data_IF_254315867272
#
_entry.id   IF_254315867272
#
_cell.length_a   1.000
_cell.length_b   1.000
_cell.length_c   1.000
_cell.angle_alpha   90.00
_cell.angle_beta   90.00
_cell.angle_gamma   90.00
#
_symmetry.space_group_name_H-M   'P 1'
#
loop_
_entity.id
_entity.type
_entity.pdbx_description
1 polymer ?
#
# COMPACT_ATOMS: atom_id res chain seq x y z
N UNK A 1 11.83 -8.00 -31.33
CA UNK A 1 13.05 -7.34 -31.21
C UNK A 1 13.04 -5.85 -31.90
N UNK A 2 13.07 -4.85 -31.46
CA UNK A 2 12.86 -3.65 -31.63
C UNK A 2 13.42 -2.62 -30.07
N UNK A 3 14.80 -2.10 -30.32
CA UNK A 3 15.79 -1.86 -29.41
C UNK A 3 14.53 -0.56 -29.18
N UNK A 4 13.95 -0.09 -27.74
CA UNK A 4 14.14 0.67 -27.20
C UNK A 4 14.61 1.15 -26.53
N UNK A 5 15.63 2.43 -26.81
CA UNK A 5 16.66 3.30 -25.99
C UNK A 5 16.39 3.84 -24.90
N UNK A 6 16.07 3.33 -23.51
CA UNK A 6 16.13 4.72 -22.56
C UNK A 6 17.42 5.17 -22.76
N UNK A 7 18.03 6.14 -21.90
CA UNK A 7 18.85 6.65 -21.88
C UNK A 7 19.43 6.81 -20.55
N UNK A 8 18.66 5.97 -19.43
CA UNK A 8 18.86 6.07 -18.43
C UNK A 8 19.61 4.57 -17.84
N UNK A 9 21.07 4.19 -18.24
CA UNK A 9 21.91 3.58 -17.48
C UNK A 9 22.27 3.93 -15.96
N UNK A 10 21.37 3.51 -14.97
CA UNK A 10 21.20 3.38 -13.95
C UNK A 10 22.55 2.55 -13.27
N UNK A 11 23.58 2.46 -14.01
CA UNK A 11 25.16 1.94 -13.62
C UNK A 11 25.98 3.05 -14.02
N UNK A 12 26.43 3.66 -13.69
CA UNK A 12 27.27 4.69 -13.91
C UNK A 12 28.09 5.21 -12.11
N UNK A 13 28.47 4.28 -11.60
CA UNK A 13 29.00 5.20 -10.63
C UNK A 13 30.04 5.91 -11.00
N UNK A 14 30.33 6.95 -11.03
CA UNK A 14 31.20 7.57 -11.43
C UNK A 14 32.77 7.58 -10.85
N UNK A 15 33.75 7.29 -11.73
CA UNK A 15 35.19 7.20 -11.81
C UNK A 15 35.69 7.83 -10.48
N UNK A 16 34.88 8.84 -10.17
CA UNK A 16 35.31 10.66 -9.67
C UNK A 16 34.95 10.10 -8.06
N UNK A 17 34.41 9.18 -7.39
CA UNK A 17 33.50 8.84 -6.28
C UNK A 17 34.90 8.87 -5.33
N UNK A 18 35.24 9.54 -4.41
CA UNK A 18 36.39 9.68 -3.82
C UNK A 18 36.84 8.17 -2.81
N UNK A 19 35.42 8.26 -2.34
CA UNK A 19 35.02 7.20 -1.13
C UNK A 19 35.81 5.53 -1.89
N UNK A 20 34.86 5.23 -3.04
CA UNK A 20 35.38 4.14 -3.73
C UNK A 20 36.49 4.01 -4.69
N UNK A 21 36.87 5.33 -4.93
CA UNK A 21 38.53 4.82 -5.36
C UNK A 21 39.58 4.81 -4.33
N UNK A 22 39.29 5.27 -2.59
CA UNK A 22 40.05 5.36 -1.84
C UNK A 22 40.20 3.99 -1.58
N UNK A 23 38.40 2.95 -1.54
CA UNK A 23 38.23 1.35 -1.01
C UNK A 23 39.11 1.06 -1.89
N UNK A 24 39.16 1.10 -3.60
CA UNK A 24 40.35 0.45 -4.07
C UNK A 24 41.06 0.27 -4.54
N UNK A 25 41.86 1.39 -4.22
CA UNK A 25 43.25 2.14 -4.07
C UNK A 25 43.70 1.25 -2.72
N UNK A 26 42.90 1.24 -1.03
CA UNK A 26 43.47 0.59 -0.30
C UNK A 26 43.96 -0.91 -0.64
N UNK A 27 42.82 -1.65 -1.03
CA UNK A 27 42.92 -2.83 -1.06
C UNK A 27 44.02 -3.36 -2.11
N UNK A 28 43.91 -2.56 -3.12
CA UNK A 28 45.31 -2.56 -4.05
C UNK A 28 47.16 -2.55 -3.57
N UNK A 29 47.35 -1.02 -2.70
CA UNK A 29 47.84 -0.89 -2.19
C UNK A 29 48.10 -2.01 -0.91
N UNK A 30 47.09 -2.52 -0.01
CA UNK A 30 47.41 -3.72 0.79
C UNK A 30 47.84 -4.93 0.28
N UNK A 31 47.44 -5.00 -0.94
CA UNK A 31 47.35 -6.79 -2.26
C UNK A 31 48.87 -6.15 -2.14
N UNK A 32 49.39 -5.04 -2.96
CA UNK A 32 50.88 -4.91 -3.93
C UNK A 32 51.95 -5.07 -2.32
N UNK A 33 51.85 -4.39 -1.57
CA UNK A 33 53.01 -4.38 -0.26
C UNK A 33 52.92 -5.55 0.57
N UNK A 34 51.88 -6.60 0.55
CA UNK A 34 52.08 -7.80 0.86
C UNK A 34 52.78 -8.87 -0.45
N UNK A 35 52.59 -8.75 -1.02
CA UNK A 35 53.51 -9.70 -2.00
C UNK A 35 55.41 -8.91 -1.82
N UNK A 36 55.13 -7.68 -2.07
CA UNK A 36 56.82 -7.24 -1.44
C UNK A 36 57.41 -7.84 -0.22
N UNK A 37 56.66 -7.78 0.77
CA UNK A 37 57.20 -8.01 2.10
C UNK A 37 57.39 -9.71 2.64
N UNK A 38 58.38 -10.07 2.12
CA UNK A 38 58.90 -11.72 2.32
C UNK A 38 59.87 -11.05 3.45
N UNK A 39 59.13 -10.97 4.85
CA UNK A 39 60.48 -11.03 6.02
C UNK A 39 59.61 -10.21 6.70
N UNK A 40 58.95 -11.14 7.97
CA UNK A 40 58.76 -10.91 9.21
C UNK A 40 58.23 -9.95 9.81
N UNK A 41 57.96 -8.37 9.27
CA UNK A 41 57.15 -7.42 9.75
C UNK A 41 55.89 -7.28 9.39
N UNK A 42 55.02 -8.59 8.47
CA UNK A 42 53.93 -8.27 7.84
C UNK A 42 52.88 -8.65 8.72
N UNK A 43 53.32 -9.01 9.40
CA UNK A 43 51.84 -9.63 11.24
C UNK A 43 51.32 -8.55 11.40
N UNK A 44 52.24 -7.27 12.26
CA UNK A 44 51.56 -6.43 12.60
C UNK A 44 50.40 -5.34 12.02
N UNK A 45 50.73 -5.60 10.48
CA UNK A 45 50.36 -4.57 9.54
C UNK A 45 49.09 -5.30 9.14
N UNK A 46 48.59 -6.60 8.94
CA UNK A 46 47.86 -7.71 9.23
C UNK A 46 46.78 -7.65 10.23
N UNK A 47 46.83 -7.37 11.12
CA UNK A 47 46.11 -7.28 12.24
C UNK A 47 45.27 -6.27 12.73
N UNK A 48 45.65 -4.81 12.30
CA UNK A 48 45.49 -3.45 11.88
C UNK A 48 44.02 -3.66 11.28
N UNK A 49 44.33 -4.07 10.21
CA UNK A 49 43.40 -3.95 9.19
C UNK A 49 41.60 -5.19 9.48
N UNK A 50 42.27 -6.05 9.97
CA UNK A 50 41.67 -7.11 10.10
C UNK A 50 41.03 -7.04 11.24
N UNK A 51 41.53 -6.04 12.43
CA UNK A 51 41.07 -5.77 13.70
C UNK A 51 40.02 -4.38 13.38
N UNK A 52 40.13 -3.90 12.11
CA UNK A 52 39.09 -2.06 11.84
C UNK A 52 38.31 -3.27 11.22
N UNK A 53 38.52 -4.44 10.46
CA UNK A 53 37.61 -5.31 9.63
C UNK A 53 36.52 -5.67 10.76
N UNK A 54 37.34 -6.45 12.05
CA UNK A 54 35.90 -6.79 13.19
C UNK A 54 36.22 -5.82 13.57
N UNK A 55 36.08 -4.61 14.24
CA UNK A 55 35.36 -3.61 14.77
C UNK A 55 34.36 -2.57 13.74
N UNK A 56 34.54 -2.49 12.65
CA UNK A 56 33.58 -2.29 11.54
C UNK A 56 32.54 -3.30 11.25
N UNK A 57 33.37 -4.45 10.92
CA UNK A 57 32.18 -5.93 11.57
C UNK A 57 31.29 -6.01 12.46
N UNK A 58 31.76 -5.67 14.08
CA UNK A 58 31.32 -5.53 14.81
C UNK A 58 30.62 -4.34 15.36
N UNK A 59 30.61 -2.89 14.59
CA UNK A 59 29.80 -1.93 14.50
C UNK A 59 28.61 -2.19 13.46
N UNK A 60 28.56 -3.02 12.48
CA UNK A 60 27.96 -4.05 11.84
C UNK A 60 27.39 -5.15 12.35
N UNK A 61 27.84 -5.59 13.23
CA UNK A 61 26.85 -6.65 14.04
C UNK A 61 25.83 -6.48 14.61
N UNK A 62 25.65 -5.19 15.11
CA UNK A 62 23.91 -4.52 15.67
C UNK A 62 23.27 -4.77 14.00
N UNK A 63 24.00 -4.76 13.06
CA UNK A 63 22.75 -5.12 11.53
C UNK A 63 23.16 -6.55 11.56
N UNK A 64 22.53 -7.35 12.34
CA UNK A 64 22.14 -8.95 11.76
C UNK A 64 23.07 -9.52 10.85
N UNK A 65 23.57 -10.59 11.64
CA UNK A 65 24.66 -11.57 10.43
C UNK A 65 23.92 -12.39 9.59
N UNK A 66 22.45 -12.23 9.10
CA UNK A 66 21.18 -12.85 8.69
C UNK A 66 21.33 -11.53 7.32
N UNK A 67 21.88 -10.67 6.93
CA UNK A 67 22.06 -9.78 5.89
C UNK A 67 23.25 -9.93 4.67
N UNK A 68 24.37 -10.55 5.35
CA UNK A 68 25.31 -10.65 4.30
C UNK A 68 25.01 -10.88 2.72
N UNK A 69 24.26 -11.12 2.04
CA UNK A 69 23.66 -11.31 1.23
C UNK A 69 23.08 -10.05 0.14
N UNK A 70 22.40 -8.67 1.16
CA UNK A 70 22.10 -7.59 0.41
C UNK A 70 23.73 -6.92 -0.06
N UNK A 71 24.72 -7.68 -0.10
CA UNK A 71 25.87 -7.25 -0.38
C UNK A 71 25.84 -7.52 -1.51
N UNK A 72 25.24 -8.11 -2.70
CA UNK A 72 26.15 -8.39 -3.92
C UNK A 72 24.55 -8.32 -5.16
N UNK A 73 25.14 -7.53 -5.54
CA UNK A 73 24.52 -6.91 -6.56
C UNK A 73 23.24 -7.82 -7.42
N UNK A 74 24.37 -8.82 -7.42
CA UNK A 74 23.47 -9.83 -8.29
C UNK A 74 22.27 -10.36 -7.58
N UNK A 75 22.72 -10.71 -6.22
CA UNK A 75 21.34 -11.18 -5.58
C UNK A 75 19.93 -9.74 -5.51
N UNK A 76 20.34 -8.48 -4.75
CA UNK A 76 19.83 -7.42 -4.92
C UNK A 76 19.02 -7.26 -6.26
N UNK A 77 19.37 -8.05 -7.68
CA UNK A 77 18.62 -8.22 -8.70
C UNK A 77 17.62 -9.56 -8.73
N UNK A 78 18.10 -10.60 -7.63
CA UNK A 78 16.94 -11.46 -7.77
C UNK A 78 15.71 -10.99 -6.75
N UNK A 79 16.29 -10.44 -5.52
CA UNK A 79 15.05 -9.77 -4.88
C UNK A 79 14.51 -8.26 -4.82
N UNK A 80 14.85 -8.22 -5.98
CA UNK A 80 13.87 -6.96 -6.64
C UNK A 80 12.58 -7.52 -7.06
N UNK A 81 11.80 -6.74 -7.14
CA UNK A 81 10.29 -6.74 -7.34
C UNK A 81 10.42 -6.99 -8.94
N UNK A 82 9.33 -8.10 -8.90
CA UNK A 82 9.05 -9.31 -10.33
C UNK A 82 7.72 -8.66 -10.73
N UNK A 83 7.16 -8.42 -12.17
CA UNK A 83 5.99 -8.39 -12.60
C UNK A 83 6.19 -9.66 -13.53
N UNK A 84 5.09 -9.87 -13.37
CA UNK A 84 3.99 -11.08 -13.59
C UNK A 84 3.57 -11.28 -15.04
N UNK A 85 3.19 -12.63 -15.66
CA UNK A 85 1.82 -12.27 -16.46
C UNK A 85 1.78 -13.96 -16.26
N UNK A 86 0.49 -14.39 -15.52
CA UNK A 86 0.03 -15.78 -14.62
C UNK A 86 1.76 -16.22 -14.03
N UNK A 87 2.25 -17.35 -14.53
CA UNK A 87 3.05 -17.81 -13.99
C UNK A 87 4.63 -17.51 -14.60
N UNK A 88 4.69 -16.39 -15.62
CA UNK A 88 5.72 -16.07 -16.22
C UNK A 88 6.51 -14.78 -15.13
N UNK A 89 7.61 -14.85 -15.70
CA UNK A 89 8.32 -13.62 -14.99
C UNK A 89 8.45 -12.39 -16.26
N UNK A 90 7.93 -11.12 -16.64
CA UNK A 90 7.53 -10.42 -17.62
C UNK A 90 9.24 -9.41 -17.36
N UNK A 91 9.08 -9.03 -16.06
CA UNK A 91 10.39 -7.94 -15.95
C UNK A 91 11.09 -8.31 -14.60
N UNK A 92 12.15 -8.55 -14.14
CA UNK A 92 13.12 -8.43 -13.57
C UNK A 92 14.31 -7.48 -13.23
N UNK A 93 14.40 -6.84 -12.63
CA UNK A 93 13.84 -6.09 -11.87
C UNK A 93 12.59 -5.41 -12.65
N UNK A 94 11.45 -5.49 -11.90
CA UNK A 94 10.27 -4.71 -12.73
C UNK A 94 10.95 -2.87 -12.82
N UNK A 95 10.24 -2.98 -13.75
CA UNK A 95 10.35 -0.72 -14.28
C UNK A 95 9.29 -0.32 -14.09
N UNK A 96 9.55 0.24 -12.74
CA UNK A 96 8.47 1.49 -12.46
C UNK A 96 7.90 2.84 -13.73
N UNK A 97 8.72 3.43 -14.22
CA UNK A 97 8.40 3.63 -15.52
C UNK A 97 7.21 3.49 -15.84
N UNK A 98 6.22 4.19 -16.41
CA UNK A 98 4.93 4.21 -16.76
C UNK A 98 4.05 2.69 -16.20
N UNK A 99 4.53 2.33 -15.24
CA UNK A 99 3.83 0.96 -14.52
C UNK A 99 2.45 0.85 -14.26
N UNK A 100 1.88 1.61 -13.89
CA UNK A 100 0.49 1.97 -13.38
C UNK A 100 -0.36 2.14 -15.35
N UNK A 101 0.43 2.84 -16.05
CA UNK A 101 -0.40 3.11 -17.47
C UNK A 101 -0.19 1.72 -17.86
N UNK A 102 0.25 0.77 -18.11
CA UNK A 102 0.78 -0.41 -18.63
C UNK A 102 -0.07 -1.43 -17.77
N UNK A 103 -0.63 -0.81 -16.10
CA UNK A 103 -1.66 -1.86 -15.49
C UNK A 103 -3.04 -1.96 -16.12
N UNK A 104 -3.22 -0.49 -16.62
CA UNK A 104 -4.30 0.26 -16.65
C UNK A 104 -4.82 0.00 -18.47
N UNK A 105 -3.72 -0.22 -19.22
CA UNK A 105 -3.78 -0.68 -20.65
C UNK A 105 -4.27 -2.17 -20.74
N UNK A 106 -3.91 -3.07 -19.58
CA UNK A 106 -3.51 -4.59 -19.54
C UNK A 106 -5.39 -4.77 -19.57
N UNK A 107 -6.34 -3.45 -18.35
CA UNK A 107 -7.41 -3.98 -18.01
C UNK A 107 -8.71 -3.38 -19.04
N UNK A 108 -7.92 -2.29 -19.41
CA UNK A 108 -8.53 -1.60 -20.96
C UNK A 108 -9.29 -2.97 -21.71
N UNK A 109 -8.02 -3.59 -22.22
CA UNK A 109 -7.72 -4.56 -23.24
C UNK A 109 -9.01 -5.56 -22.54
N UNK A 110 -8.49 -6.29 -21.74
CA UNK A 110 -9.42 -6.97 -20.74
C UNK A 110 -10.81 -7.32 -21.26
N UNK A 111 -11.00 -5.13 -21.04
CA UNK A 111 -12.58 -5.40 -20.86
C UNK A 111 -13.26 -5.52 -22.46
N UNK A 112 -12.57 -4.89 -23.23
CA UNK A 112 -12.40 -5.14 -24.64
C UNK A 112 -12.72 -6.27 -25.18
N UNK A 113 -11.48 -6.91 -24.85
CA UNK A 113 -11.53 -8.88 -25.10
C UNK A 113 -13.40 -8.95 -24.92
N UNK A 114 -13.26 -9.18 -23.35
CA UNK A 114 -14.34 -9.59 -22.63
C UNK A 114 -16.25 -9.13 -23.10
N UNK A 115 -15.81 -7.91 -23.72
CA UNK A 115 -16.51 -6.95 -24.37
C UNK A 115 -17.50 -8.02 -25.39
N UNK A 116 -16.72 -8.87 -26.26
CA UNK A 116 -17.03 -9.80 -27.31
C UNK A 116 -17.78 -11.66 -26.77
N UNK A 117 -17.86 -11.44 -25.76
CA UNK A 117 -18.29 -12.90 -25.02
C UNK A 117 -19.66 -12.44 -24.31
N UNK A 118 -20.57 -13.12 -24.04
CA UNK A 118 -21.65 -12.96 -23.18
C UNK A 118 -21.83 -13.41 -21.96
N UNK A 119 -20.61 -13.93 -21.68
CA UNK A 119 -19.86 -14.61 -20.52
C UNK A 119 -19.61 -13.33 -19.41
N UNK A 120 -19.86 -13.28 -18.02
CA UNK A 120 -19.52 -11.95 -16.71
C UNK A 120 -18.14 -12.38 -17.01
N UNK A 121 -17.62 -10.76 -16.60
CA UNK A 121 -16.25 -11.35 -15.94
C UNK A 121 -15.80 -10.40 -14.80
N UNK A 122 -14.89 -10.87 -14.04
CA UNK A 122 -14.25 -10.24 -12.74
C UNK A 122 -13.11 -9.38 -13.23
N UNK A 123 -12.95 -8.23 -13.04
CA UNK A 123 -11.55 -7.41 -13.05
C UNK A 123 -11.36 -6.48 -11.69
N UNK A 124 -10.28 -7.55 -11.19
CA UNK A 124 -9.33 -6.88 -9.94
C UNK A 124 -7.99 -5.90 -10.11
N UNK A 125 -8.26 -4.61 -10.57
CA UNK A 125 -7.04 -3.54 -10.67
C UNK A 125 -6.52 -3.42 -9.56
N UNK A 126 -5.63 -3.62 -9.23
CA UNK A 126 -4.40 -2.98 -8.03
C UNK A 126 -3.99 -2.46 -8.67
N UNK A 127 -4.11 -0.92 -8.28
CA UNK A 127 -2.78 0.05 -8.52
C UNK A 127 -1.75 -0.17 -7.99
N UNK A 128 -0.48 0.23 -8.38
CA UNK A 128 0.52 0.39 -7.59
C UNK A 128 0.65 1.10 -6.86
N UNK A 129 0.06 2.79 -7.46
CA UNK A 129 -0.33 3.86 -6.75
C UNK A 129 -1.19 3.64 -5.28
N UNK A 130 -1.10 4.47 -4.52
CA UNK A 130 -0.33 5.42 -4.05
C UNK A 130 0.36 5.34 -3.26
N UNK A 131 1.18 4.10 -3.42
CA UNK A 131 2.32 3.32 -2.07
C UNK A 131 3.46 4.05 -2.81
N UNK A 132 4.53 4.28 -2.01
CA UNK A 132 5.69 4.78 -1.84
C UNK A 132 6.77 3.63 -2.86
N UNK A 133 7.55 3.31 -3.54
CA UNK A 133 8.02 4.89 -4.10
C UNK A 133 7.28 5.97 -4.99
N UNK A 134 7.24 7.11 -4.78
CA UNK A 134 6.29 8.09 -5.73
C UNK A 134 7.03 8.24 -6.83
N UNK A 135 6.75 7.64 -8.17
CA UNK A 135 6.99 7.23 -9.67
C UNK A 135 5.77 7.53 -10.18
N UNK A 136 6.12 8.43 -11.22
CA UNK A 136 4.90 8.87 -11.97
C UNK A 136 5.01 8.96 -12.99
N UNK A 137 4.40 9.19 -14.55
CA UNK A 137 4.68 9.15 -15.76
C UNK A 137 4.95 10.38 -15.97
N UNK A 138 5.88 11.25 -16.80
CA UNK A 138 6.77 12.04 -16.85
C UNK A 138 5.81 13.12 -17.33
N UNK A 139 4.89 13.23 -17.83
CA UNK A 139 3.37 14.15 -18.05
C UNK A 139 2.65 14.20 -16.96
N UNK A 140 2.44 13.77 -16.16
CA UNK A 140 2.02 13.54 -14.97
C UNK A 140 2.88 13.99 -13.75
N UNK A 141 4.24 14.79 -13.74
CA UNK A 141 5.22 15.07 -12.89
C UNK A 141 4.91 16.46 -12.47
N UNK A 142 4.75 16.86 -11.13
CA UNK A 142 4.55 18.51 -10.75
C UNK A 142 3.26 19.46 -11.06
N UNK A 143 2.28 18.35 -11.45
CA UNK A 143 1.02 18.94 -11.55
C UNK A 143 0.17 19.20 -10.07
N UNK A 144 0.15 18.47 -9.27
CA UNK A 144 -0.42 18.13 -8.36
C UNK A 144 0.03 19.33 -6.88
N UNK A 145 -1.22 19.48 -6.52
CA UNK A 145 -0.20 20.47 -5.19
C UNK A 145 -0.09 19.86 -4.18
N UNK A 146 0.04 18.23 -3.88
CA UNK A 146 0.48 17.68 -2.62
C UNK A 146 1.53 17.08 -3.40
N UNK A 147 2.29 17.92 -4.46
CA UNK A 147 3.70 17.18 -4.66
C UNK A 147 3.71 15.87 -5.38
N UNK A 148 4.36 15.07 -5.08
CA UNK A 148 4.80 13.77 -5.86
C UNK A 148 4.30 12.47 -5.59
N UNK A 149 2.92 13.02 -4.17
CA UNK A 149 1.88 11.92 -3.81
C UNK A 149 0.47 12.14 -4.59
N UNK A 150 0.44 13.94 -4.90
CA UNK A 150 -0.68 14.25 -5.77
C UNK A 150 -0.72 13.84 -6.83
N UNK A 151 0.73 13.94 -7.20
CA UNK A 151 0.89 13.55 -9.11
C UNK A 151 0.50 11.84 -9.10
N UNK A 152 0.80 10.90 -8.04
CA UNK A 152 0.69 9.38 -8.21
C UNK A 152 -0.94 9.54 -8.19
N UNK A 153 -1.98 10.23 -7.34
CA UNK A 153 -3.32 10.93 -7.02
C UNK A 153 -3.77 10.99 -8.48
N UNK A 154 -3.49 11.86 -9.02
CA UNK A 154 -3.51 12.00 -10.12
C UNK A 154 -3.68 11.29 -11.61
N UNK A 155 -2.42 10.45 -11.48
CA UNK A 155 -2.37 9.85 -12.53
C UNK A 155 -3.45 8.33 -11.82
N UNK A 156 -3.27 7.55 -10.98
CA UNK A 156 -4.68 6.74 -10.78
C UNK A 156 -5.92 7.56 -11.20
N UNK A 157 -6.19 8.70 -10.76
CA UNK A 157 -7.63 9.19 -11.10
C UNK A 157 -7.90 9.00 -12.63
N UNK A 158 -6.56 9.41 -13.66
CA UNK A 158 -7.10 9.26 -15.04
C UNK A 158 -6.67 7.90 -15.37
N UNK A 159 -6.25 7.07 -14.33
CA UNK A 159 -6.40 5.80 -15.08
C UNK A 159 -7.61 5.06 -14.57
N UNK A 160 -8.23 5.38 -13.65
CA UNK A 160 -9.83 5.29 -13.32
C UNK A 160 -10.32 5.62 -14.67
N UNK A 161 -10.79 6.96 -14.75
CA UNK A 161 -11.03 7.32 -15.93
C UNK A 161 -10.84 6.77 -17.46
N UNK A 162 -10.01 5.85 -17.62
CA UNK A 162 -9.38 5.13 -18.67
C UNK A 162 -10.80 4.18 -18.78
N UNK A 163 -10.19 3.27 -17.52
CA UNK A 163 -11.21 1.73 -17.13
C UNK A 163 -12.70 2.46 -17.45
N UNK A 164 -13.43 3.57 -16.67
CA UNK A 164 -14.66 3.79 -17.07
C UNK A 164 -15.16 3.95 -18.69
N UNK A 165 -13.75 5.13 -19.45
CA UNK A 165 -14.37 5.29 -20.37
C UNK A 165 -14.41 3.88 -21.38
N UNK A 166 -13.50 2.89 -21.14
CA UNK A 166 -13.39 1.72 -22.02
C UNK A 166 -14.91 0.84 -21.51
N UNK A 167 -15.47 0.86 -20.41
CA UNK A 167 -16.70 0.08 -19.95
C UNK A 167 -17.82 1.20 -20.98
N UNK A 168 -17.99 2.54 -20.81
CA UNK A 168 -18.84 3.23 -22.05
C UNK A 168 -18.66 2.81 -23.43
N UNK A 169 -17.37 3.07 -23.88
CA UNK A 169 -17.42 2.67 -25.26
C UNK A 169 -18.16 1.23 -25.43
N UNK A 170 -17.94 0.18 -24.88
CA UNK A 170 -18.36 -1.11 -25.08
C UNK A 170 -19.91 -1.56 -24.85
N UNK A 171 -20.10 -0.14 -24.13
CA UNK A 171 -22.11 -0.74 -23.77
C UNK A 171 -21.91 -1.15 -22.48
N UNK A 172 -21.15 -1.77 -21.43
CA UNK A 172 -21.11 -2.39 -20.49
C UNK A 172 -21.63 -1.59 -18.99
N UNK A 173 -21.39 -0.20 -19.41
CA UNK A 173 -21.39 0.51 -18.21
C UNK A 173 -23.09 0.00 -17.14
N UNK A 174 -23.93 -0.19 -17.57
CA UNK A 174 -25.10 -0.54 -16.88
C UNK A 174 -25.48 -2.29 -16.36
N UNK A 175 -24.46 -2.79 -17.05
CA UNK A 175 -24.13 -4.17 -16.41
C UNK A 175 -22.55 -4.40 -15.68
N UNK A 176 -21.97 -3.60 -15.28
CA UNK A 176 -20.87 -3.89 -14.01
C UNK A 176 -21.38 -2.80 -13.00
N UNK A 177 -21.29 -3.61 -12.12
CA UNK A 177 -21.01 -3.13 -10.43
C UNK A 177 -18.89 -2.39 -10.67
N UNK A 178 -18.94 -1.52 -10.42
CA UNK A 178 -17.46 -0.76 -10.12
C UNK A 178 -17.48 -0.52 -8.47
N UNK A 179 -16.31 -1.36 -7.77
CA UNK A 179 -16.02 -0.52 -6.36
C UNK A 179 -14.52 0.07 -6.74
N UNK A 180 -14.96 1.26 -6.13
CA UNK A 180 -13.37 1.68 -5.61
C UNK A 180 -13.01 1.92 -4.14
N UNK A 181 -11.83 1.42 -3.75
CA UNK A 181 -11.36 1.79 -2.32
C UNK A 181 -10.19 1.49 -2.15
N UNK A 182 -9.51 2.01 -0.92
CA UNK A 182 -7.86 1.80 -0.76
C UNK A 182 -7.70 0.32 0.25
N UNK A 183 -7.01 -0.45 0.80
CA UNK A 183 -6.73 -1.01 1.39
C UNK A 183 -6.37 -0.50 2.84
N UNK A 184 -5.51 0.39 2.79
CA UNK A 184 -5.97 1.17 4.33
C UNK A 184 -5.74 2.84 4.27
N UNK A 185 -5.68 3.72 5.22
CA UNK A 185 -5.57 5.13 5.20
C UNK A 185 -4.59 5.31 4.82
N UNK A 186 -4.25 6.53 4.57
CA UNK A 186 -2.83 7.54 4.26
C UNK A 186 -1.30 7.07 5.31
N UNK A 187 -0.88 6.69 4.84
CA UNK A 187 0.92 6.72 5.51
C UNK A 187 1.20 7.96 5.66
N UNK A 188 0.87 8.18 7.15
CA UNK A 188 1.10 10.31 7.34
C UNK A 188 2.74 10.32 7.74
N UNK A 189 3.52 9.60 8.25
CA UNK A 189 4.75 9.38 8.45
C UNK A 189 5.55 9.33 7.41
N UNK A 190 5.60 9.30 5.86
CA UNK A 190 6.25 9.01 5.39
C UNK A 190 6.66 10.16 4.44
N UNK A 191 7.77 10.37 4.61
CA UNK A 191 8.65 11.93 4.34
C UNK A 191 9.92 11.27 3.35
N UNK A 192 10.19 11.68 2.25
CA UNK A 192 11.55 11.89 1.90
C UNK A 192 12.37 12.96 1.10
N UNK A 193 14.01 13.36 1.84
CA UNK A 193 14.31 14.27 1.59
C UNK A 193 13.27 15.89 2.29
N UNK A 194 12.97 15.90 2.90
CA UNK A 194 12.05 16.67 3.85
C UNK A 194 10.80 16.90 3.23
N UNK A 195 10.41 16.54 2.01
CA UNK A 195 8.81 16.30 1.34
C UNK A 195 8.26 15.09 2.00
N UNK A 196 6.52 15.67 2.19
CA UNK A 196 5.83 14.71 2.72
C UNK A 196 5.36 13.59 1.09
N UNK A 197 5.72 12.26 1.39
CA UNK A 197 5.27 11.58 0.29
C UNK A 197 4.39 10.32 0.66
N UNK A 198 3.36 10.40 1.43
CA UNK A 198 2.43 9.74 1.64
C UNK A 198 1.29 10.79 2.09
N UNK A 199 0.02 9.91 2.25
CA UNK A 199 -1.20 10.56 1.93
C UNK A 199 -2.11 11.18 3.56
N UNK A 200 -2.64 11.82 3.37
CA UNK A 200 -3.55 12.39 3.98
C UNK A 200 -5.49 12.09 4.27
N UNK A 201 -5.60 12.21 5.90
CA UNK A 201 -6.85 11.64 6.08
C UNK A 201 -7.78 12.71 6.50
N UNK A 202 -7.57 13.83 6.23
CA UNK A 202 -9.12 14.72 6.79
C UNK A 202 -8.84 14.60 8.20
N UNK A 203 -9.88 14.80 9.11
CA UNK A 203 -10.53 14.82 10.29
C UNK A 203 -10.39 14.23 11.08
N UNK A 204 -9.77 12.51 10.14
CA UNK A 204 -9.75 11.74 10.79
C UNK A 204 -8.14 11.08 11.32
N UNK A 205 -8.30 10.71 12.88
CA UNK A 205 -7.11 10.45 13.46
C UNK A 205 -6.26 9.38 13.13
N UNK A 206 -5.08 9.47 13.27
CA UNK A 206 -4.19 7.96 12.75
C UNK A 206 -3.89 8.27 11.24
N UNK A 207 -3.31 6.53 10.73
CA UNK A 207 -3.01 6.64 9.26
C UNK A 207 -2.57 4.97 9.17
N UNK A 208 -2.06 4.66 8.30
CA UNK A 208 -1.61 3.61 7.83
C UNK A 208 -0.49 2.79 9.21
N UNK A 209 -1.18 1.55 8.91
CA UNK A 209 -0.45 0.60 10.93
C UNK A 209 -1.31 0.96 11.95
N UNK A 210 -1.99 2.60 11.88
CA UNK A 210 -2.95 2.10 13.15
C UNK A 210 -4.25 1.70 13.21
N UNK A 211 -4.75 0.08 12.86
CA UNK A 211 -5.56 -0.04 13.00
C UNK A 211 -7.03 0.01 13.91
N UNK A 212 -6.56 0.60 15.53
CA UNK A 212 -7.21 1.23 16.39
C UNK A 212 -7.89 2.68 16.04
N UNK A 213 -7.51 3.20 14.60
CA UNK A 213 -7.74 4.52 14.92
C UNK A 213 -8.41 5.01 13.39
N UNK A 214 -9.44 5.75 12.97
CA UNK A 214 -10.68 5.82 12.20
C UNK A 214 -9.61 6.45 11.00
N UNK A 215 -8.40 7.19 11.07
CA UNK A 215 -7.60 7.50 9.90
C UNK A 215 -6.32 6.07 9.24
N UNK A 216 -6.66 5.23 10.67
CA UNK A 216 -5.74 3.88 9.67
C UNK A 216 -6.92 3.09 8.74
N UNK A 217 -8.47 2.67 9.29
CA UNK A 217 -9.15 1.87 8.73
C UNK A 217 -9.85 2.70 8.04
N UNK A 218 -10.74 3.39 8.11
CA UNK A 218 -11.59 4.38 6.89
C UNK A 218 -10.83 4.78 5.93
N UNK A 219 -11.53 4.38 5.44
CA UNK A 219 -10.91 4.33 3.48
C UNK A 219 -12.20 5.10 2.33
N UNK A 220 -11.97 5.57 1.13
CA UNK A 220 -12.46 5.41 0.37
C UNK A 220 -13.87 4.23 0.09
N UNK A 221 -15.05 4.66 0.26
CA UNK A 221 -15.73 3.01 -0.77
C UNK A 221 -16.88 3.65 -1.41
N UNK A 222 -16.57 3.49 -2.83
CA UNK A 222 -17.31 4.43 -3.62
C UNK A 222 -17.74 2.81 -4.44
N UNK A 223 -19.44 3.27 -4.62
CA UNK A 223 -19.77 2.04 -5.33
C UNK A 223 -20.70 2.96 -6.83
N UNK A 224 -20.16 2.11 -8.02
CA UNK A 224 -21.00 3.06 -9.02
C UNK A 224 -21.81 1.57 -9.89
N UNK A 225 -23.15 1.43 -10.25
CA UNK A 225 -23.85 0.80 -10.68
C UNK A 225 -24.81 1.52 -11.68
N UNK A 226 -24.74 1.39 -12.88
CA UNK A 226 -25.72 2.49 -13.75
C UNK A 226 -26.84 1.97 -13.76
N UNK A 227 -27.75 2.82 -13.47
CA UNK A 227 -29.43 1.89 -13.34
C UNK A 227 -29.32 1.02 -12.08
N UNK A 228 -28.86 0.41 -11.50
CA UNK A 228 -29.17 -0.32 -9.96
C UNK A 228 -28.88 0.88 -9.09
N UNK A 229 -27.65 1.71 -8.91
CA UNK A 229 -27.61 2.63 -7.73
C UNK A 229 -28.09 3.66 -8.07
N UNK A 230 -28.84 4.67 -7.31
CA UNK A 230 -29.22 6.06 -7.37
C UNK A 230 -27.37 6.66 -7.31
N UNK A 231 -27.10 7.75 -8.64
CA UNK A 231 -26.05 8.55 -8.46
C UNK A 231 -25.77 9.76 -7.95
N UNK A 232 -25.30 9.63 -7.28
CA UNK A 232 -25.37 11.34 -6.04
C UNK A 232 -25.62 11.47 -4.63
N UNK A 233 -25.88 9.70 -4.48
CA UNK A 233 -26.34 9.51 -3.25
C UNK A 233 -24.74 9.19 -1.93
N UNK A 234 -25.22 9.24 -1.10
CA UNK A 234 -24.15 8.77 -0.09
C UNK A 234 -24.97 8.08 1.47
N UNK A 235 -23.95 7.42 1.79
CA UNK A 235 -24.58 6.39 2.69
C UNK A 235 -23.58 6.39 3.44
N UNK A 236 -24.20 6.60 4.94
CA UNK A 236 -23.14 6.76 6.37
C UNK A 236 -23.35 5.04 6.94
N UNK A 237 -23.96 3.94 6.32
CA UNK A 237 -23.92 2.99 6.98
C UNK A 237 -22.35 2.11 7.18
N UNK A 238 -22.24 2.08 8.20
CA UNK A 238 -21.00 0.59 8.43
C UNK A 238 -20.48 -0.02 7.76
N UNK A 239 -19.98 -0.02 6.65
CA UNK A 239 -19.47 -1.34 5.75
C UNK A 239 -17.85 -1.75 5.87
N UNK A 240 -17.67 -3.21 5.45
CA UNK A 240 -16.28 -3.79 5.71
C UNK A 240 -15.94 -3.94 4.40
N UNK A 241 -14.55 -4.14 3.75
CA UNK A 241 -13.91 -4.78 2.73
C UNK A 241 -14.26 -6.28 2.61
N UNK A 242 -14.52 -6.98 3.89
CA UNK A 242 -15.25 -8.32 4.08
C UNK A 242 -16.39 -8.64 3.46
N UNK A 243 -17.19 -7.53 3.18
CA UNK A 243 -18.96 -7.79 2.82
C UNK A 243 -18.51 -7.66 1.45
N UNK A 244 -17.19 -7.34 0.53
CA UNK A 244 -16.95 -7.44 -0.95
C UNK A 244 -17.32 -9.27 -1.52
N UNK A 245 -16.71 -10.28 -0.50
CA UNK A 245 -16.92 -11.78 -1.46
C UNK A 245 -18.80 -12.46 -0.98
N UNK A 246 -19.38 -11.67 0.05
CA UNK A 246 -20.35 -12.32 0.32
C UNK A 246 -21.61 -11.26 -0.95
N UNK A 247 -21.26 -9.89 -1.05
CA UNK A 247 -21.91 -9.37 -2.22
C UNK A 247 -21.79 -9.73 -3.35
N UNK A 248 -20.54 -9.75 -3.54
CA UNK A 248 -20.37 -10.54 -4.72
C UNK A 248 -20.62 -11.90 -4.90
N UNK A 249 -20.93 -12.79 -4.59
CA UNK A 249 -21.66 -14.07 -4.30
C UNK A 249 -23.04 -14.00 -4.38
N UNK A 250 -24.20 -12.96 -3.60
CA UNK A 250 -25.15 -12.47 -3.65
C UNK A 250 -25.66 -11.77 -5.25
N UNK A 251 -25.21 -10.72 -5.51
CA UNK A 251 -25.26 -10.42 -6.71
C UNK A 251 -24.93 -11.23 -8.37
N UNK A 252 -24.34 -11.98 -7.88
CA UNK A 252 -23.92 -12.84 -9.25
C UNK A 252 -24.78 -14.16 -9.12
N UNK A 253 -25.78 -14.30 -8.09
CA UNK A 253 -26.26 -15.88 -7.94
C UNK A 253 -25.80 -17.23 -7.26
N UNK A 254 -23.99 -16.83 -7.20
CA UNK A 254 -23.20 -18.05 -6.79
C UNK A 254 -23.90 -18.57 -5.92
N UNK A 255 -23.45 -19.71 -5.62
CA UNK A 255 -23.66 -20.33 -3.82
C UNK A 255 -22.80 -20.24 -3.15
N UNK A 256 -22.97 -19.86 -1.60
CA UNK A 256 -22.20 -19.75 -0.80
C UNK A 256 -20.92 -20.67 -0.64
N UNK A 257 -20.04 -19.92 -0.18
CA UNK A 257 -18.43 -20.54 -0.06
C UNK A 257 -18.23 -21.88 0.23
N UNK A 258 -19.30 -22.09 1.53
CA UNK A 258 -18.99 -23.18 1.66
C UNK A 258 -19.59 -24.88 0.48
N UNK A 259 -20.20 -24.34 -0.28
CA UNK A 259 -20.54 -25.64 -1.11
C UNK A 259 -19.19 -24.93 -2.76
N UNK A 260 -18.97 -23.55 -2.71
CA UNK A 260 -17.93 -23.23 -3.95
C UNK A 260 -16.47 -24.03 -3.13
N UNK A 261 -16.06 -24.03 -2.03
CA UNK A 261 -15.17 -24.46 -1.54
C UNK A 261 -15.40 -25.80 -0.28
N UNK A 262 -15.82 -26.87 -0.61
CA UNK A 262 -16.21 -27.70 0.47
C UNK A 262 -15.27 -28.31 1.40
N UNK A 263 -13.77 -28.05 1.02
CA UNK A 263 -12.98 -28.34 1.32
C UNK A 263 -12.43 -27.64 2.38
N UNK A 264 -12.61 -26.33 2.51
CA UNK A 264 -11.82 -25.19 3.14
C UNK A 264 -13.07 -25.69 4.83
N UNK A 265 -12.60 -25.14 6.04
CA UNK A 265 -13.19 -25.29 6.87
C UNK A 265 -14.74 -24.92 6.60
N UNK A 266 -15.91 -24.88 7.31
CA UNK A 266 -16.89 -24.85 7.43
C UNK A 266 -16.85 -23.37 8.84
N UNK A 267 -16.21 -22.42 8.34
CA UNK A 267 -16.37 -20.86 9.15
C UNK A 267 -17.60 -19.73 8.31
N UNK A 268 -18.21 -19.46 9.22
CA UNK A 268 -19.15 -18.45 9.10
C UNK A 268 -18.20 -17.13 8.56
N UNK A 269 -18.70 -16.80 7.35
CA UNK A 269 -17.55 -15.32 6.43
C UNK A 269 -18.09 -14.10 8.34
N UNK A 270 -17.45 -13.52 7.88
CA UNK A 270 -16.86 -12.29 8.91
C UNK A 270 -17.73 -10.93 8.06
N UNK A 271 -17.77 -10.94 6.63
CA UNK A 271 -18.40 -10.18 6.14
C UNK A 271 -19.99 -10.29 5.63
N UNK A 272 -20.65 -9.71 5.42
CA UNK A 272 -22.32 -9.45 5.33
C UNK A 272 -22.68 -9.03 3.63
N UNK A 273 -23.65 -9.76 2.88
CA UNK A 273 -23.75 -8.90 1.54
C UNK A 273 -24.62 -7.58 1.88
N UNK A 274 -24.21 -6.65 1.25
CA UNK A 274 -24.57 -5.22 0.61
C UNK A 274 -25.32 -5.23 -0.27
N UNK A 275 -25.13 -5.87 -0.98
CA UNK A 275 -26.17 -6.38 -2.45
C UNK A 275 -27.56 -5.53 -2.12
N UNK A 276 -28.49 -5.63 -1.02
CA UNK A 276 -29.68 -5.18 -0.96
C UNK A 276 -29.90 -4.01 -0.55
N UNK A 277 -28.14 -3.29 0.29
CA UNK A 277 -28.36 -2.26 0.79
C UNK A 277 -28.09 -0.82 -0.54
N UNK A 278 -27.48 -1.90 -1.30
CA UNK A 278 -26.78 -0.89 -2.53
C UNK A 278 -28.19 -0.58 -3.89
N UNK A 279 -29.40 -1.77 -3.68
CA UNK A 279 -30.16 -1.52 -4.96
C UNK A 279 -31.31 -1.42 -4.31
N UNK A 280 -31.38 -1.56 -2.72
CA UNK A 280 -32.96 -1.19 -2.16
C UNK A 280 -33.05 -0.42 -1.16
N UNK A 281 -32.00 0.06 -0.63
CA UNK A 281 -31.63 0.79 0.97
C UNK A 281 -31.81 0.11 1.71
N UNK A 282 -32.23 -1.58 1.82
CA UNK A 282 -32.57 -2.35 3.10
C UNK A 282 -31.37 -1.49 3.94
N UNK A 283 -31.35 -1.59 5.29
CA UNK A 283 -30.99 -1.85 6.42
C UNK A 283 -30.20 -2.63 6.49
N UNK A 284 -29.07 -3.01 6.76
CA UNK A 284 -28.23 -3.87 7.21
C UNK A 284 -28.32 -4.79 8.69
N UNK A 285 -28.43 -5.81 8.94
CA UNK A 285 -28.45 -6.20 10.54
C UNK A 285 -27.88 -5.71 11.23
N UNK A 286 -28.13 -5.67 12.71
CA UNK A 286 -26.83 -5.15 13.68
C UNK A 286 -25.03 -6.03 13.53
N UNK A 287 -24.30 -5.48 13.92
CA UNK A 287 -23.10 -6.30 13.53
C UNK A 287 -22.31 -5.57 14.84
N UNK A 288 -20.79 -6.42 14.63
CA UNK A 288 -19.77 -5.91 15.41
C UNK A 288 -18.84 -6.20 13.96
N UNK A 289 -17.63 -4.76 14.23
CA UNK A 289 -16.80 -4.87 13.20
C UNK A 289 -15.45 -4.90 14.31
N UNK A 290 -14.81 -5.60 14.01
CA UNK A 290 -13.20 -5.93 14.96
C UNK A 290 -12.58 -5.07 13.87
N UNK A 291 -11.60 -4.38 14.88
CA UNK A 291 -10.45 -3.84 13.74
C UNK A 291 -8.70 -4.31 14.98
N UNK A 292 -8.25 -5.15 14.27
CA UNK A 292 -6.82 -5.45 14.13
C UNK A 292 -5.66 -4.95 14.34
N UNK A 293 -4.29 -4.71 15.00
CA UNK A 293 -3.33 -4.37 14.32
C UNK A 293 -2.38 -5.45 14.35
N UNK A 294 -2.19 -6.24 13.81
CA UNK A 294 -1.71 -7.41 13.51
C UNK A 294 -2.71 -8.49 14.15
N UNK A 295 -2.42 -9.37 14.97
CA UNK A 295 -2.74 -10.56 15.95
C UNK A 295 -3.83 -9.81 17.12
N UNK A 296 -3.44 -8.52 17.21
CA UNK A 296 -4.10 -8.03 18.57
C UNK A 296 -5.38 -7.27 18.37
N UNK A 297 -6.41 -7.01 19.07
CA UNK A 297 -7.54 -6.72 18.80
C UNK A 297 -7.56 -4.96 19.52
N UNK A 298 -7.43 -4.22 18.50
CA UNK A 298 -7.51 -2.98 19.10
C UNK A 298 -8.38 -2.12 19.22
N UNK A 299 -9.85 -2.21 18.53
CA UNK A 299 -11.27 -1.56 18.64
C UNK A 299 -11.71 -2.22 18.28
N UNK A 300 -13.08 -1.92 18.58
CA UNK A 300 -14.04 -2.69 18.08
C UNK A 300 -15.23 -1.76 17.89
N UNK A 301 -16.22 -1.69 16.72
CA UNK A 301 -17.42 -0.94 16.88
C UNK A 301 -18.57 -1.71 16.51
N UNK A 302 -19.86 -1.44 17.43
CA UNK A 302 -20.96 -1.92 17.50
C UNK A 302 -21.82 -0.89 16.49
N UNK A 303 -22.72 -1.54 15.20
CA UNK A 303 -23.80 -0.74 14.74
C UNK A 303 -24.93 -1.67 14.97
N UNK A 304 -26.00 -1.03 15.57
CA UNK A 304 -27.10 -1.10 16.16
C UNK A 304 -28.43 0.02 15.75
N UNK A 305 -29.28 0.03 14.95
CA UNK A 305 -30.20 0.22 14.12
C UNK A 305 -28.98 1.86 13.43
N UNK A 306 -29.71 2.87 13.98
CA UNK A 306 -28.94 3.89 13.34
C UNK A 306 -27.80 4.48 14.32
N UNK A 307 -27.51 3.99 15.35
CA UNK A 307 -26.09 3.57 16.05
C UNK A 307 -25.13 3.04 15.72
N UNK A 308 -23.86 4.22 15.61
CA UNK A 308 -22.62 3.68 15.59
C UNK A 308 -21.63 3.57 17.10
N UNK A 309 -21.30 2.54 17.75
CA UNK A 309 -20.57 3.18 18.97
C UNK A 309 -19.17 2.38 18.36
N UNK A 310 -18.02 3.26 19.24
CA UNK A 310 -16.84 2.75 18.99
C UNK A 310 -16.07 2.43 20.33
N UNK A 311 -15.50 1.23 20.81
CA UNK A 311 -14.64 0.86 22.24
C UNK A 311 -13.32 1.15 21.37
N UNK A 312 -12.06 1.72 22.16
CA UNK A 312 -10.94 1.68 21.91
C UNK A 312 -10.49 0.58 22.68
N UNK A 313 -9.69 -0.01 22.56
CA UNK A 313 -8.81 -1.13 23.40
C UNK A 313 -7.32 -0.56 23.83
N UNK A 314 -6.90 -0.05 22.77
CA UNK A 314 -5.37 -0.22 22.71
C UNK A 314 -5.22 1.64 21.86
N UNK A 315 -4.60 2.49 22.76
CA UNK A 315 -4.20 3.82 22.02
C UNK A 315 -2.50 4.20 21.55
N UNK A 316 -2.45 4.49 20.47
CA UNK A 316 -1.01 5.07 19.79
C UNK A 316 -0.17 6.16 20.33
N UNK A 317 1.09 5.91 20.69
CA UNK A 317 1.79 7.02 21.54
C UNK A 317 1.93 7.81 20.30
N UNK A 318 0.77 8.82 20.05
CA UNK A 318 1.33 10.04 18.63
C UNK A 318 2.25 11.21 19.30
N UNK A 319 3.16 11.34 18.50
CA UNK A 319 3.86 12.82 18.38
C UNK A 319 2.91 14.28 18.91
N UNK A 320 3.35 14.63 20.24
CA UNK A 320 2.66 15.89 20.46
C UNK A 320 2.24 16.95 19.51
N UNK A 321 1.16 17.33 19.43
CA UNK A 321 0.82 18.29 18.40
C UNK A 321 0.20 17.31 17.03
N UNK A 322 0.17 16.38 17.33
CA UNK A 322 0.08 15.18 15.66
C UNK A 322 -1.01 14.28 15.62
N UNK A 323 -0.96 13.78 14.64
CA UNK A 323 -2.13 12.42 14.28
C UNK A 323 -0.92 11.49 14.16
N UNK A 324 0.50 11.88 14.11
CA UNK A 324 1.46 10.78 13.82
C UNK A 324 2.28 9.91 14.81
N UNK A 325 2.74 8.93 14.78
CA UNK A 325 3.52 8.15 15.69
C UNK A 325 5.24 8.68 15.53
N UNK A 326 5.61 9.04 14.27
CA UNK A 326 6.71 9.47 13.76
C UNK A 326 7.43 10.34 12.53
N UNK A 327 8.83 9.71 12.38
CA UNK A 327 8.75 10.18 10.28
C UNK A 327 9.86 9.69 9.95
N UNK A 328 9.50 9.37 8.48
CA UNK A 328 10.05 8.59 8.05
C UNK A 328 9.82 7.40 7.27
N UNK A 329 10.30 6.77 5.84
CA UNK A 329 9.43 5.78 4.93
C UNK A 329 9.13 4.46 5.56
N UNK A 330 10.10 4.41 6.67
CA UNK A 330 10.25 2.64 7.55
C UNK A 330 9.58 2.88 9.07
N UNK A 331 8.55 4.48 9.13
CA UNK A 331 7.80 4.56 10.24
C UNK A 331 6.59 4.63 10.47
N UNK A 332 5.98 3.72 11.37
CA UNK A 332 4.58 3.46 11.34
C UNK A 332 3.71 3.33 12.64
N UNK A 333 3.03 3.77 13.10
CA UNK A 333 2.47 3.38 14.48
C UNK A 333 2.40 2.30 15.08
N UNK A 334 3.27 1.90 16.16
CA UNK A 334 3.65 0.51 16.73
C UNK A 334 1.97 -0.39 16.85
N UNK A 335 1.70 -1.22 15.98
CA UNK A 335 0.99 -2.36 17.14
C UNK A 335 0.91 -2.80 18.68
N UNK A 336 2.42 -2.80 18.83
CA UNK A 336 2.34 -3.48 20.54
C UNK A 336 3.01 -2.65 21.46
N UNK A 337 3.37 -1.75 20.55
CA UNK A 337 3.90 -0.48 21.94
C UNK A 337 3.17 0.91 22.22
N UNK A 338 1.33 0.06 22.65
CA UNK A 338 0.51 0.91 22.87
C UNK A 338 0.36 1.03 23.95
N UNK A 339 -0.71 1.93 24.45
CA UNK A 339 -1.27 2.62 25.88
C UNK A 339 -2.47 1.25 25.81
N UNK A 340 -2.42 0.64 26.92
CA UNK A 340 -3.56 0.03 27.08
C UNK A 340 -5.01 0.77 28.05
N UNK A 341 -6.08 0.30 26.94
CA UNK A 341 -7.21 0.74 27.72
C UNK A 341 -8.42 -0.73 27.48
N UNK A 342 -7.90 -1.71 27.79
CA UNK A 342 -8.55 -2.57 27.76
C UNK A 342 -9.26 -2.95 29.38
N UNK A 343 -8.87 -1.88 30.23
CA UNK A 343 -9.32 -2.22 31.82
C UNK A 343 -10.08 -1.56 31.88
N UNK A 344 -10.29 0.12 30.86
CA UNK A 344 -11.07 1.38 31.22
C UNK A 344 -11.61 1.71 29.50
N UNK A 345 -12.46 1.33 29.00
CA UNK A 345 -12.41 1.73 27.81
C UNK A 345 -12.77 2.80 27.02
N UNK A 346 -12.64 3.43 26.17
CA UNK A 346 -13.22 4.71 25.87
C UNK A 346 -13.86 4.83 24.39
N UNK A 347 -14.87 5.20 24.92
CA UNK A 347 -15.73 5.26 24.13
C UNK A 347 -15.87 6.45 23.18
N UNK A 348 -15.28 6.67 22.13
CA UNK A 348 -15.36 7.52 21.04
C UNK A 348 -17.09 8.10 20.55
N UNK A 349 -17.45 9.07 20.84
CA UNK A 349 -18.95 9.30 20.13
C UNK A 349 -19.23 9.00 19.01
N UNK A 350 -19.83 8.92 18.10
CA UNK A 350 -20.14 8.95 16.68
C UNK A 350 -19.48 9.88 15.98
N UNK A 351 -18.60 9.59 15.20
CA UNK A 351 -17.95 10.85 13.86
C UNK A 351 -19.28 11.30 13.58
N UNK A 352 -19.84 12.53 13.56
CA UNK A 352 -20.47 12.88 13.25
C UNK A 352 -21.31 13.07 11.70
N UNK A 353 -21.83 12.99 11.06
CA UNK A 353 -21.90 12.70 9.47
C UNK A 353 -21.22 13.67 8.79
N UNK A 354 -20.74 12.77 7.69
CA UNK A 354 -19.87 13.70 6.92
C UNK A 354 -20.61 14.90 6.14
N UNK A 355 -21.12 15.56 6.96
CA UNK A 355 -21.62 17.11 6.39
C UNK A 355 -20.67 17.51 5.73
N UNK A 356 -20.67 17.95 4.15
CA UNK A 356 -20.24 18.21 3.64
C UNK A 356 -20.22 20.06 3.94
N UNK A 357 -19.76 21.11 4.70
CA UNK A 357 -19.40 22.03 4.80
C UNK A 357 -18.24 22.38 3.85
N UNK A 358 -18.52 23.21 3.25
CA UNK A 358 -17.54 24.36 2.45
C UNK A 358 -16.42 24.72 3.79
N UNK A 359 -16.89 25.02 5.27
CA UNK A 359 -15.94 25.53 5.74
C UNK A 359 -14.47 24.42 6.40
N UNK A 360 -14.65 23.10 6.25
CA UNK A 360 -14.26 22.05 6.81
C UNK A 360 -12.64 21.97 6.45
N UNK A 361 -12.11 22.73 5.32
CA UNK A 361 -11.01 22.67 4.88
C UNK A 361 -9.97 23.79 5.56
N UNK A 362 -10.65 24.81 6.48
CA UNK A 362 -9.72 25.81 7.07
C UNK A 362 -8.60 25.44 7.87
N UNK A 363 -8.91 24.45 8.88
CA UNK A 363 -8.76 24.33 10.11
C UNK A 363 -8.37 22.67 10.40
N UNK A 364 -6.76 22.39 9.83
CA UNK A 364 -6.31 21.48 11.04
C UNK A 364 -4.96 21.19 10.12
#
# INVERSE_FOLDING_TARGET
MQEMGSPHPFFTLPPDNTVYQMLVTIMLVTGVTLWGCKGQRGVVFVLLPFALFIYGSRFHTTASTDRWWLASPWMMRIMNSILMDDERVLEQPMVLAGLSQRLVDHSVKFIAHHAQDDRPFFLYHSFTHVHIPMFTAANMSGRSKHGRYGDNVEEMDDGVGRILNALTEHGLDQHTLIYFTSDHGGHLEARENGERVGGYNGRFKGGKCAGGTEGGIRVPGIYRWSGHIPAGVTDDTPISMLDLLPTTLHLTGLPPLSQLMPHLPQRELDGVSIGDLMTSRKQLPPRVLLHHCKGEIHALRIVQGNATYKMQLAGYKFKPGSTQCGWGLKTCCSCYDVINYSHEPTFQPPAGPLRRSPDSYQHY
#
